data_IF_466864636861
#
_entry.id   IF_466864636861
#
_cell.length_a   1.000
_cell.length_b   1.000
_cell.length_c   1.000
_cell.angle_alpha   90.00
_cell.angle_beta   90.00
_cell.angle_gamma   90.00
#
_symmetry.space_group_name_H-M   'P 1'
#
loop_
_entity.id
_entity.type
_entity.pdbx_description
1 polymer ?
#
# COMPACT_ATOMS: atom_id res chain seq x y z
N UNK A 1 3.20 8.90 -16.44
CA UNK A 1 4.55 8.79 -16.38
C UNK A 1 4.84 7.84 -14.98
N UNK A 2 5.09 7.05 -15.23
CA UNK A 2 5.85 5.83 -14.07
C UNK A 2 6.43 6.53 -12.94
N UNK A 3 6.16 6.07 -12.05
CA UNK A 3 6.70 6.16 -10.85
C UNK A 3 7.99 5.29 -11.05
N UNK A 4 8.99 5.61 -10.23
CA UNK A 4 10.46 4.88 -9.92
C UNK A 4 10.80 4.99 -8.81
N UNK A 5 11.97 3.88 -8.34
CA UNK A 5 12.54 3.92 -6.63
C UNK A 5 14.19 4.73 -7.49
N UNK A 6 14.44 5.80 -6.39
CA UNK A 6 15.76 6.88 -6.30
C UNK A 6 16.61 6.07 -5.77
N UNK A 7 16.45 6.05 -4.19
CA UNK A 7 17.35 5.99 -3.35
C UNK A 7 16.73 4.50 -2.56
N UNK A 8 16.99 3.47 -2.73
CA UNK A 8 16.49 2.10 -1.99
C UNK A 8 17.07 2.19 -0.61
N UNK A 9 18.35 2.63 -0.33
CA UNK A 9 19.07 2.40 0.86
C UNK A 9 18.79 3.40 1.84
N UNK A 10 17.34 4.38 2.01
CA UNK A 10 17.02 4.68 2.92
C UNK A 10 16.44 3.86 3.92
N UNK A 11 16.94 4.49 5.64
CA UNK A 11 16.56 3.96 6.58
C UNK A 11 15.00 3.97 6.63
N UNK A 12 13.69 3.07 7.18
CA UNK A 12 12.87 2.71 7.49
C UNK A 12 12.17 2.45 8.73
N UNK A 13 13.57 2.42 9.61
CA UNK A 13 13.87 1.74 10.95
C UNK A 13 12.40 2.26 12.31
N UNK A 14 11.55 2.24 11.71
CA UNK A 14 10.40 2.06 12.56
C UNK A 14 9.83 3.17 13.46
N UNK A 15 10.08 4.92 13.06
CA UNK A 15 10.12 6.37 13.42
C UNK A 15 8.94 6.65 12.61
N UNK A 16 8.41 7.62 13.55
CA UNK A 16 7.42 8.47 12.93
C UNK A 16 7.62 9.30 11.46
N UNK A 17 6.88 10.41 10.43
CA UNK A 17 7.16 11.10 9.43
C UNK A 17 7.83 10.34 8.43
N UNK A 18 7.51 8.94 8.35
CA UNK A 18 7.95 7.88 7.48
C UNK A 18 7.53 8.24 6.26
N UNK A 19 6.27 8.51 5.64
CA UNK A 19 5.43 8.89 4.89
C UNK A 19 6.22 10.11 3.66
N UNK A 20 6.89 10.90 4.62
CA UNK A 20 7.17 12.48 4.20
C UNK A 20 8.88 11.62 3.72
N UNK A 21 9.37 10.98 4.66
CA UNK A 21 11.13 10.59 4.27
C UNK A 21 10.94 9.60 2.97
N UNK A 22 9.92 8.86 2.17
CA UNK A 22 9.37 8.12 1.41
C UNK A 22 9.38 8.91 0.15
N UNK A 23 8.40 9.53 0.59
CA UNK A 23 7.88 11.06 -0.83
C UNK A 23 9.31 11.58 -1.53
N UNK A 24 9.68 11.87 -0.28
CA UNK A 24 11.31 13.16 -0.15
C UNK A 24 12.37 12.15 -0.69
N UNK A 25 12.71 10.96 -0.08
CA UNK A 25 13.75 10.25 -0.55
C UNK A 25 13.96 9.13 -1.45
N UNK A 26 12.47 8.16 -1.20
CA UNK A 26 12.26 7.13 -1.85
C UNK A 26 12.15 7.44 -3.31
N UNK A 27 11.32 8.42 -3.47
CA UNK A 27 10.44 8.52 -4.57
C UNK A 27 11.05 10.41 -5.20
N UNK A 28 11.68 10.68 -4.56
CA UNK A 28 12.16 12.00 -4.84
C UNK A 28 11.91 12.78 -6.04
N UNK A 29 10.78 13.87 -5.99
CA UNK A 29 10.02 14.60 -6.83
C UNK A 29 8.85 14.02 -7.60
N UNK A 30 8.58 13.19 -7.19
CA UNK A 30 7.28 12.24 -8.02
C UNK A 30 6.31 12.03 -7.42
N UNK A 31 6.38 12.24 -6.40
CA UNK A 31 5.27 12.15 -5.52
C UNK A 31 4.74 13.32 -4.97
N UNK A 32 3.78 14.20 -4.56
CA UNK A 32 3.53 15.27 -3.40
C UNK A 32 2.48 14.32 -2.42
N UNK A 33 2.67 14.56 -0.82
CA UNK A 33 2.06 14.21 -0.29
C UNK A 33 0.22 14.53 -0.15
N UNK A 34 -0.47 14.15 0.05
CA UNK A 34 -1.62 14.59 0.30
C UNK A 34 -2.67 13.45 0.67
N UNK A 35 -3.13 13.76 1.85
CA UNK A 35 -3.79 13.51 3.10
C UNK A 35 -5.62 13.42 2.55
N UNK A 36 -5.59 12.02 3.04
CA UNK A 36 -6.90 11.63 2.45
C UNK A 36 -6.83 10.17 2.72
N UNK A 37 -8.39 10.01 3.35
CA UNK A 37 -8.55 8.98 3.74
C UNK A 37 -7.87 7.44 3.25
N UNK A 38 -8.16 7.77 1.55
CA UNK A 38 -8.00 6.32 0.67
C UNK A 38 -6.56 6.23 -0.04
N UNK A 39 -5.48 7.73 0.47
CA UNK A 39 -4.79 7.86 -0.19
C UNK A 39 -3.37 8.60 0.50
N UNK A 40 -2.28 8.89 0.57
CA UNK A 40 -1.39 9.36 1.42
C UNK A 40 -0.38 10.12 0.01
N UNK A 41 -0.39 10.27 -0.96
CA UNK A 41 0.53 10.89 -2.38
C UNK A 41 -0.43 10.74 -3.73
N UNK A 42 -0.19 11.65 -4.40
CA UNK A 42 -0.46 11.90 -5.46
C UNK A 42 0.74 12.55 -6.56
N UNK A 43 0.97 11.76 -8.26
CA UNK A 43 1.77 12.08 -8.75
C UNK A 43 1.46 13.43 -9.57
N UNK A 44 2.66 14.00 -10.55
CA UNK A 44 2.09 14.95 -11.46
C UNK A 44 0.73 14.79 -12.59
N UNK A 45 0.85 13.29 -12.58
CA UNK A 45 -0.73 13.22 -13.37
C UNK A 45 -2.11 12.71 -13.30
N UNK A 46 -2.04 13.47 -12.00
CA UNK A 46 -2.98 13.15 -10.72
C UNK A 46 -3.57 11.94 -10.20
N UNK A 47 -2.54 10.64 -10.22
CA UNK A 47 -2.63 9.25 -9.53
C UNK A 47 -2.62 9.23 -8.30
N UNK A 48 -3.02 8.80 -7.54
CA UNK A 48 -3.39 8.65 -6.19
C UNK A 48 -2.28 7.35 -5.37
N UNK A 49 -2.03 7.45 -4.68
CA UNK A 49 -1.17 5.79 -3.83
C UNK A 49 -1.34 6.43 -2.49
N UNK A 50 -1.56 4.71 -2.21
CA UNK A 50 -1.69 4.76 -0.59
C UNK A 50 -0.15 4.06 -0.35
N UNK A 51 0.54 4.06 0.47
CA UNK A 51 1.64 4.00 0.89
C UNK A 51 1.81 2.87 1.84
N UNK A 52 1.96 1.45 1.96
CA UNK A 52 2.60 0.54 2.84
C UNK A 52 3.85 -0.15 2.93
N UNK A 53 4.00 0.18 4.05
CA UNK A 53 5.78 -0.10 4.14
C UNK A 53 5.74 -0.85 5.86
N UNK A 54 6.25 -2.13 5.13
CA UNK A 54 6.34 -3.56 6.27
C UNK A 54 7.52 -4.18 5.84
N UNK A 55 7.98 -5.16 7.28
CA UNK A 55 9.06 -6.05 6.77
C UNK A 55 8.66 -6.91 5.88
N UNK A 56 7.20 -7.42 6.34
CA UNK A 56 6.18 -8.53 5.47
C UNK A 56 5.14 -8.58 5.86
N UNK A 57 4.92 -8.48 7.06
CA UNK A 57 3.18 -8.52 7.62
C UNK A 57 3.15 -7.01 7.84
N UNK A 58 1.38 -6.99 7.32
CA UNK A 58 0.63 -5.56 7.07
C UNK A 58 -0.74 -6.12 7.65
N UNK A 59 -1.07 -5.17 8.51
CA UNK A 59 -2.43 -5.29 8.82
C UNK A 59 -3.34 -4.16 8.20
N UNK A 60 -4.56 -5.13 7.71
CA UNK A 60 -5.16 -4.07 6.76
C UNK A 60 -6.72 -4.01 8.01
N UNK A 61 -7.32 -3.26 7.54
CA UNK A 61 -8.97 -2.75 7.96
C UNK A 61 -9.92 -2.91 6.66
N UNK A 62 -10.15 -4.10 6.60
CA UNK A 62 -11.19 -4.28 5.30
C UNK A 62 -12.12 -3.26 5.04
N UNK A 63 -12.97 -2.89 6.66
CA UNK A 63 -13.87 -1.50 6.61
C UNK A 63 -13.64 -0.88 5.92
N UNK A 64 -12.51 -0.38 5.41
CA UNK A 64 -12.17 0.99 5.01
C UNK A 64 -12.18 0.86 3.81
N UNK A 65 -12.17 -0.03 2.84
CA UNK A 65 -12.58 -0.58 1.54
C UNK A 65 -13.90 -0.96 0.89
N UNK A 66 -15.07 -0.68 2.16
CA UNK A 66 -16.31 -1.19 1.83
C UNK A 66 -17.28 -0.22 1.02
N UNK A 67 -16.61 0.88 1.24
CA UNK A 67 -17.53 2.01 0.40
C UNK A 67 -16.84 1.90 -1.19
N UNK A 68 -18.29 2.56 -1.62
CA UNK A 68 -17.75 2.68 -3.42
C UNK A 68 -17.23 3.41 -4.08
N UNK A 69 -16.44 4.70 -3.37
CA UNK A 69 -15.66 5.61 -3.13
C UNK A 69 -15.09 5.65 -4.82
N UNK A 70 -15.38 6.69 -5.71
CA UNK A 70 -14.76 6.99 -7.00
C UNK A 70 -13.16 6.76 -6.27
N UNK A 71 -12.90 7.87 -5.61
CA UNK A 71 -11.25 7.81 -5.57
C UNK A 71 -10.38 5.89 -5.41
N UNK A 72 -11.47 5.31 -4.51
CA UNK A 72 -10.83 3.59 -4.83
C UNK A 72 -10.61 3.48 -6.05
N UNK A 73 -11.02 3.62 -7.28
CA UNK A 73 -11.49 3.21 -8.50
C UNK A 73 -10.32 3.78 -9.51
N UNK A 74 -9.64 4.96 -8.49
CA UNK A 74 -8.44 5.62 -9.22
C UNK A 74 -7.43 5.17 -8.49
N UNK A 75 -6.54 4.69 -7.45
CA UNK A 75 -6.23 4.71 -6.39
C UNK A 75 -5.26 3.47 -6.46
N UNK A 76 -3.89 3.16 -6.48
CA UNK A 76 -2.99 2.54 -6.38
C UNK A 76 -2.50 2.50 -5.04
N UNK A 77 -1.79 1.00 -4.58
CA UNK A 77 -0.69 0.96 -3.71
C UNK A 77 0.22 0.86 -3.65
N UNK A 78 1.15 1.35 -3.11
CA UNK A 78 2.71 1.40 -2.96
C UNK A 78 2.72 0.26 -1.78
N UNK A 79 3.43 -1.02 -1.98
CA UNK A 79 3.61 -2.01 -1.36
C UNK A 79 5.49 -1.71 -1.17
N UNK A 80 5.76 -1.27 -0.23
CA UNK A 80 7.42 -1.28 0.20
C UNK A 80 7.90 -2.20 1.39
N UNK A 81 8.57 -3.58 1.02
CA UNK A 81 9.29 -4.25 1.90
C UNK A 81 10.70 -3.51 1.83
N UNK A 82 10.52 -3.59 3.45
CA UNK A 82 12.37 -3.55 3.84
C UNK A 82 12.60 -4.39 4.70
N UNK A 83 14.21 -4.72 4.73
CA UNK A 83 14.61 -5.00 5.57
C UNK A 83 15.55 -4.43 6.88
N UNK A 84 15.95 -4.21 8.03
CA UNK A 84 16.55 -3.68 9.08
C UNK A 84 18.01 -3.97 8.30
N UNK A 85 19.09 -2.69 8.58
CA UNK A 85 20.42 -2.90 8.02
C UNK A 85 20.94 -3.02 6.54
N UNK A 86 19.87 -2.93 5.85
CA UNK A 86 19.96 -3.82 4.39
C UNK A 86 19.18 -2.54 3.57
N UNK A 87 17.76 -1.92 3.99
CA UNK A 87 17.02 -0.57 3.42
C UNK A 87 15.41 -1.82 2.27
N UNK A 88 15.38 -0.89 1.68
CA UNK A 88 14.03 -1.48 0.91
C UNK A 88 14.39 -2.68 -0.11
N UNK A 89 14.06 -3.62 0.14
CA UNK A 89 14.50 -5.23 -1.08
C UNK A 89 13.40 -4.87 -1.98
N UNK A 90 12.12 -4.81 -1.72
CA UNK A 90 10.77 -4.66 -2.92
C UNK A 90 10.39 -3.12 -2.75
N UNK A 91 9.87 -2.91 -4.09
CA UNK A 91 8.92 -1.94 -3.88
C UNK A 91 7.72 -2.35 -5.67
N UNK A 92 6.11 -2.72 -4.99
CA UNK A 92 5.18 -2.89 -5.87
C UNK A 92 4.23 -2.35 -5.83
N UNK A 93 3.81 -2.50 -7.29
CA UNK A 93 2.63 -1.29 -7.12
C UNK A 93 1.21 -2.56 -7.54
N UNK A 94 0.26 -2.10 -7.19
CA UNK A 94 -1.35 -2.99 -7.14
C UNK A 94 -2.24 -1.85 -7.44
N UNK A 95 -2.97 -1.56 -8.64
CA UNK A 95 -4.56 -1.17 -8.11
C UNK A 95 -5.26 -1.49 -7.19
N UNK A 96 -5.79 -0.37 -6.21
CA UNK A 96 -6.88 -0.64 -5.21
C UNK A 96 -8.16 -1.99 -5.39
N UNK A 97 -8.37 -1.49 -6.57
CA UNK A 97 -9.55 -1.75 -6.51
C UNK A 97 -8.93 -3.84 -6.78
N UNK A 98 -7.64 -3.94 -7.88
CA UNK A 98 -7.64 -5.45 -7.98
C UNK A 98 -7.55 -5.69 -6.72
N UNK A 99 -6.30 -5.31 -5.62
CA UNK A 99 -6.30 -5.68 -4.52
C UNK A 99 -7.78 -6.17 -3.69
N UNK A 100 -8.38 -5.48 -3.81
CA UNK A 100 -9.90 -5.95 -3.00
C UNK A 100 -10.31 -6.87 -3.51
N UNK A 101 -10.50 -7.14 -4.66
CA UNK A 101 -11.02 -8.25 -5.70
C UNK A 101 -10.71 -9.19 -5.11
N UNK A 102 -8.83 -9.65 -5.64
CA UNK A 102 -8.33 -10.85 -5.52
C UNK A 102 -7.68 -11.25 -4.42
N UNK A 103 -7.77 -10.12 -3.11
CA UNK A 103 -6.84 -10.21 -1.44
C UNK A 103 -8.00 -10.48 -0.61
N UNK A 104 -8.80 -9.22 -0.59
CA UNK A 104 -9.85 -9.72 0.32
C UNK A 104 -10.83 -10.79 0.38
N UNK A 105 -11.14 -10.71 -0.68
CA UNK A 105 -12.40 -11.64 -1.83
C UNK A 105 -13.59 -11.21 -1.17
N UNK A 106 -15.31 -11.71 -1.28
CA UNK A 106 -16.35 -11.03 -1.31
C UNK A 106 -16.80 -11.49 0.09
N UNK A 107 -16.58 -12.53 0.37
CA UNK A 107 -17.09 -12.99 2.10
C UNK A 107 -16.31 -12.10 2.80
N UNK A 108 -15.29 -11.69 2.58
CA UNK A 108 -14.73 -10.78 3.57
C UNK A 108 -14.99 -9.26 3.54
N UNK A 109 -15.73 -8.90 3.06
CA UNK A 109 -15.89 -7.36 2.45
C UNK A 109 -17.18 -7.47 2.95
N UNK A 110 -18.16 -8.83 2.56
CA UNK A 110 -19.51 -8.68 3.36
C UNK A 110 -19.62 -8.58 4.80
N UNK A 111 -18.87 -9.47 5.61
CA UNK A 111 -18.28 -9.72 6.62
C UNK A 111 -18.17 -8.03 7.49
N UNK A 112 -17.07 -7.59 6.63
CA UNK A 112 -16.73 -5.92 7.21
C UNK A 112 -17.95 -5.15 7.31
N UNK A 113 -18.84 -5.04 5.72
CA UNK A 113 -19.42 -3.97 5.74
C UNK A 113 -20.89 -4.58 6.77
N UNK A 114 -20.91 -5.37 7.51
CA UNK A 114 -21.88 -5.60 8.54
C UNK A 114 -21.11 -5.26 9.82
N UNK A 115 -20.10 -5.77 10.28
CA UNK A 115 -19.15 -4.85 11.34
C UNK A 115 -19.32 -3.39 11.34
N UNK A 116 -19.02 -2.99 10.13
CA UNK A 116 -19.17 -1.58 10.40
C UNK A 116 -20.39 -0.98 10.54
N UNK A 117 -21.60 -1.68 10.49
CA UNK A 117 -23.19 -1.22 10.84
C UNK A 117 -23.24 -1.11 12.02
N UNK A 118 -23.22 -2.81 12.55
CA UNK A 118 -23.34 -3.04 13.91
C UNK A 118 -22.35 -2.53 15.00
N UNK A 119 -21.40 -2.03 14.83
CA UNK A 119 -20.19 -2.43 15.80
C UNK A 119 -19.23 -1.02 14.92
N UNK A 120 -19.30 0.39 14.81
CA UNK A 120 -18.40 1.10 14.18
C UNK A 120 -16.72 1.72 14.45
N UNK A 121 -16.86 1.20 15.77
CA UNK A 121 -15.69 1.20 16.64
C UNK A 121 -15.00 -0.34 16.70
N UNK A 122 -15.08 -1.04 16.11
CA UNK A 122 -14.79 -2.25 15.99
C UNK A 122 -14.17 -2.26 14.61
N UNK A 123 -12.88 -2.50 15.26
CA UNK A 123 -11.54 -2.79 14.34
C UNK A 123 -11.18 -3.91 13.52
N UNK A 124 -11.55 -4.08 12.30
CA UNK A 124 -11.08 -5.46 11.82
C UNK A 124 -9.65 -5.85 11.59
N UNK A 125 -8.94 -6.43 11.46
CA UNK A 125 -7.63 -6.48 11.24
C UNK A 125 -7.18 -7.94 10.26
N UNK A 126 -6.88 -7.85 9.28
CA UNK A 126 -6.37 -9.05 8.09
C UNK A 126 -5.26 -8.55 7.99
N UNK A 127 -4.62 -9.79 8.13
CA UNK A 127 -3.28 -10.01 7.98
C UNK A 127 -2.84 -10.22 7.08
N UNK A 128 -1.96 -9.77 6.17
CA UNK A 128 -1.19 -9.59 4.74
C UNK A 128 0.16 -10.40 4.98
N UNK A 129 0.97 -11.10 4.56
CA UNK A 129 2.08 -11.12 3.99
C UNK A 129 2.53 -10.99 2.93
N UNK A 130 3.01 -9.67 2.67
CA UNK A 130 3.27 -9.15 1.45
C UNK A 130 4.33 -10.08 0.90
N UNK A 131 5.48 -10.42 1.25
CA UNK A 131 6.28 -11.12 0.21
C UNK A 131 5.73 -12.33 -0.27
N UNK A 132 4.78 -13.25 0.14
CA UNK A 132 3.77 -13.80 -0.26
C UNK A 132 3.21 -13.86 -1.03
N UNK A 133 2.13 -12.53 -0.88
CA UNK A 133 1.27 -12.03 -1.54
C UNK A 133 1.76 -11.57 -2.90
N UNK A 134 3.05 -10.60 -3.27
CA UNK A 134 3.83 -10.71 -4.00
C UNK A 134 3.84 -11.45 -4.86
N UNK A 135 4.20 -12.49 -4.44
CA UNK A 135 5.19 -13.50 -5.49
C UNK A 135 3.74 -14.72 -5.67
N UNK A 136 2.65 -14.78 -5.11
CA UNK A 136 1.69 -15.54 -5.68
C UNK A 136 1.11 -15.23 -6.21
N UNK A 137 1.30 -13.32 -6.86
CA UNK A 137 0.12 -13.34 -7.38
C UNK A 137 1.15 -12.14 -8.53
N UNK A 138 1.69 -12.87 -9.22
CA UNK A 138 2.73 -12.03 -10.13
C UNK A 138 2.14 -11.02 -11.37
N UNK A 139 0.93 -11.40 -11.87
CA UNK A 139 0.05 -10.86 -12.37
C UNK A 139 -0.61 -9.85 -11.54
N UNK A 140 -0.83 -9.39 -10.54
CA UNK A 140 -1.61 -8.47 -10.24
C UNK A 140 -0.68 -7.23 -9.76
N UNK A 141 0.77 -7.57 -9.33
CA UNK A 141 1.89 -6.79 -9.18
C UNK A 141 2.77 -6.21 -10.06
N UNK A 142 2.70 -4.75 -10.10
CA UNK A 142 3.52 -4.04 -11.01
C UNK A 142 4.62 -4.10 -10.08
N UNK A 143 6.38 -5.03 -10.23
CA UNK A 143 7.29 -4.74 -9.54
C UNK A 143 8.30 -3.08 -10.11
N UNK A 144 8.47 -2.52 -9.57
CA UNK A 144 9.25 -1.48 -9.45
C UNK A 144 10.55 -1.75 -9.20
N UNK A 145 10.41 -2.16 -8.01
CA UNK A 145 12.31 -2.45 -7.75
C UNK A 145 12.22 -3.85 -6.84
N UNK A 146 12.92 -4.19 -7.02
CA UNK A 146 13.58 -5.88 -6.53
C UNK A 146 15.27 -5.54 -6.29
N UNK A 147 15.75 -5.91 -4.85
CA UNK A 147 17.20 -5.42 -4.56
C UNK A 147 17.79 -7.12 -5.16
N UNK A 148 18.81 -6.53 -5.96
CA UNK A 148 19.72 -7.86 -6.20
C UNK A 148 19.95 -8.56 -5.02
N UNK A 149 20.25 -9.80 -5.40
CA UNK A 149 20.95 -11.10 -4.01
C UNK A 149 22.43 -10.74 -3.42
#
# INVERSE_FOLDING_TARGET
MSIYVVNPDIGLDGRGGKDNLIINELFKGQLIRDHHETHDAVDSDGNYYEIKKQQNLQWFDPRKYTSMDTTLSTTQIIFIVWEKDVGVVTVALCSTMNFIREIFNDDLLVLASKVAIASPRTQLKHPVYIKSMISENPKLFNIIYQRPD
#
